data_IF_052771843197
#
_entry.id   IF_052771843197
#
_cell.length_a   1.000
_cell.length_b   1.000
_cell.length_c   1.000
_cell.angle_alpha   90.00
_cell.angle_beta   90.00
_cell.angle_gamma   90.00
#
_symmetry.space_group_name_H-M   'P 1'
#
loop_
_entity.id
_entity.type
_entity.pdbx_description
1 polymer ?
#
# COMPACT_ATOMS: atom_id res chain seq x y z
N UNK A 1 8.96 -18.05 -0.17
CA UNK A 1 9.76 -17.02 -0.13
C UNK A 1 9.11 -15.69 -0.40
N UNK A 2 8.82 -14.62 0.37
CA UNK A 2 8.16 -13.68 0.52
C UNK A 2 8.92 -12.78 -0.60
N UNK A 3 8.18 -12.64 -1.80
CA UNK A 3 8.76 -11.66 -2.25
C UNK A 3 8.46 -10.16 -2.02
N UNK A 4 8.97 -9.22 -1.58
CA UNK A 4 9.45 -7.98 -1.49
C UNK A 4 9.82 -6.85 -2.45
N UNK A 5 8.52 -6.48 -3.45
CA UNK A 5 8.24 -5.80 -4.16
C UNK A 5 8.90 -4.58 -4.36
N UNK A 6 10.29 -3.74 -4.70
CA UNK A 6 10.80 -2.30 -4.18
C UNK A 6 10.38 -1.33 -5.26
N UNK A 7 9.08 -0.45 -4.90
CA UNK A 7 8.98 0.87 -5.49
C UNK A 7 9.88 1.98 -5.18
N UNK A 8 10.24 2.37 -6.75
CA UNK A 8 10.81 3.52 -6.55
C UNK A 8 9.75 4.81 -6.13
N UNK A 9 10.64 5.98 -6.30
CA UNK A 9 9.63 7.35 -6.09
C UNK A 9 8.58 7.24 -6.97
N UNK A 10 9.27 7.08 -8.28
CA UNK A 10 8.27 7.36 -9.66
C UNK A 10 7.45 6.44 -9.38
N UNK A 11 7.12 4.96 -9.16
CA UNK A 11 6.05 4.10 -8.96
C UNK A 11 5.11 4.76 -8.19
N UNK A 12 5.35 5.40 -6.85
CA UNK A 12 4.22 6.04 -5.92
C UNK A 12 3.62 7.22 -6.32
N UNK A 13 4.83 8.00 -7.13
CA UNK A 13 3.82 9.24 -8.07
C UNK A 13 2.43 8.89 -8.72
N UNK A 14 3.61 7.56 -9.71
CA UNK A 14 2.27 6.95 -10.66
C UNK A 14 1.24 6.18 -10.33
N UNK A 15 1.08 5.73 -9.02
CA UNK A 15 0.21 4.45 -8.40
C UNK A 15 -0.70 5.85 -7.26
N UNK A 16 -0.27 6.88 -6.72
CA UNK A 16 -0.77 8.10 -6.15
C UNK A 16 -1.29 8.79 -7.37
N UNK A 17 -0.97 9.20 -8.75
CA UNK A 17 -1.45 10.02 -9.58
C UNK A 17 -3.44 9.46 -10.12
N UNK A 18 -3.51 8.51 -9.60
CA UNK A 18 -5.18 7.35 -9.93
C UNK A 18 -5.85 7.46 -8.84
N UNK A 19 -5.66 8.84 -7.56
CA UNK A 19 -6.41 8.70 -6.45
C UNK A 19 -6.64 10.28 -6.14
N UNK A 20 -7.15 10.88 -5.37
CA UNK A 20 -7.25 12.26 -5.06
C UNK A 20 -6.46 12.16 -3.36
N UNK A 21 -5.41 11.73 -3.29
CA UNK A 21 -4.67 11.75 -2.34
C UNK A 21 -3.76 12.87 -2.18
N UNK A 22 -3.53 13.56 -3.07
CA UNK A 22 -2.06 14.57 -3.14
C UNK A 22 -1.38 14.16 -3.71
N UNK A 23 0.16 14.72 -3.88
CA UNK A 23 1.54 14.37 -4.35
C UNK A 23 2.20 13.35 -3.37
N UNK A 24 3.20 12.75 -3.86
CA UNK A 24 4.06 12.03 -3.21
C UNK A 24 4.84 12.75 -2.67
N UNK A 25 5.45 12.37 -1.53
CA UNK A 25 6.32 13.62 -0.70
C UNK A 25 7.74 12.65 -0.45
N UNK A 26 7.26 11.87 0.49
CA UNK A 26 8.18 10.58 0.93
C UNK A 26 7.25 9.18 1.01
N UNK A 27 8.57 8.09 1.30
CA UNK A 27 8.25 6.55 1.33
C UNK A 27 8.92 5.55 2.81
N UNK A 28 8.55 5.35 3.57
CA UNK A 28 9.21 4.33 4.67
C UNK A 28 8.48 2.71 4.48
N UNK A 29 9.46 2.15 3.92
CA UNK A 29 9.21 0.57 4.01
C UNK A 29 9.05 0.10 5.03
N UNK A 30 7.78 -0.73 5.59
CA UNK A 30 7.54 -1.14 6.50
C UNK A 30 8.53 -3.22 6.51
N UNK A 31 9.40 -2.92 7.91
CA UNK A 31 10.06 -4.21 7.31
C UNK A 31 9.80 -5.23 8.70
N UNK A 32 9.04 -5.06 8.98
CA UNK A 32 8.43 -6.12 10.29
C UNK A 32 7.18 -7.28 9.49
N UNK A 33 6.90 -6.81 8.35
CA UNK A 33 6.63 -7.91 7.68
C UNK A 33 6.94 -9.06 7.09
N UNK A 34 6.38 -10.45 6.86
CA UNK A 34 7.39 -11.26 6.33
C UNK A 34 6.36 -11.67 5.53
N UNK A 35 5.12 -11.37 4.71
CA UNK A 35 3.92 -12.34 4.00
C UNK A 35 3.64 -10.98 2.80
N UNK A 36 3.34 -9.96 2.99
CA UNK A 36 3.39 -8.47 2.39
C UNK A 36 4.36 -7.61 2.28
N UNK A 37 4.17 -6.72 0.74
CA UNK A 37 5.00 -5.53 0.49
C UNK A 37 3.93 -3.92 1.42
N UNK A 38 4.89 -3.54 2.70
CA UNK A 38 3.95 -2.73 3.07
C UNK A 38 4.87 -0.81 3.17
N UNK A 39 3.98 -0.34 2.62
CA UNK A 39 4.62 1.65 2.57
C UNK A 39 3.79 2.19 3.60
N UNK A 40 4.77 3.17 3.97
CA UNK A 40 4.10 4.24 4.85
C UNK A 40 4.08 5.72 3.34
N UNK A 41 3.33 6.06 3.39
CA UNK A 41 3.43 6.81 2.33
C UNK A 41 2.91 8.38 3.35
N UNK A 42 3.66 9.47 2.10
CA UNK A 42 3.35 10.96 2.91
C UNK A 42 3.14 11.77 1.72
N UNK A 43 2.35 11.91 1.65
CA UNK A 43 1.60 12.73 0.50
C UNK A 43 1.12 14.45 1.34
N UNK A 44 0.75 15.69 0.07
CA UNK A 44 0.42 16.91 0.65
C UNK A 44 -0.84 16.82 1.51
N UNK A 45 -1.67 15.73 1.20
CA UNK A 45 -2.86 15.65 1.85
C UNK A 45 -2.67 14.60 3.00
N UNK A 46 -2.00 14.49 3.38
CA UNK A 46 -2.08 13.27 4.42
C UNK A 46 -0.75 11.86 4.38
N UNK A 47 -1.19 11.21 5.81
CA UNK A 47 -0.55 9.75 5.81
C UNK A 47 -0.99 8.96 5.12
N UNK A 48 -0.86 7.87 4.16
CA UNK A 48 -1.50 6.54 3.95
C UNK A 48 -0.25 5.25 4.17
N UNK A 49 -1.52 4.29 4.18
CA UNK A 49 -0.66 3.18 3.81
C UNK A 49 -1.10 2.28 2.60
N UNK A 50 0.15 1.89 2.28
CA UNK A 50 -0.22 1.26 1.03
C UNK A 50 -0.12 -0.49 1.50
N UNK A 51 -0.63 -1.45 0.76
CA UNK A 51 -0.47 -2.64 1.11
C UNK A 51 -0.52 -3.31 -0.17
N UNK A 52 0.54 -4.09 -0.92
CA UNK A 52 1.08 -4.83 -2.22
C UNK A 52 0.78 -6.05 -2.15
N UNK A 53 -0.23 -6.77 -2.14
CA UNK A 53 -0.22 -8.29 -2.28
C UNK A 53 0.56 -9.13 -3.34
N UNK A 54 1.37 -9.76 -3.14
CA UNK A 54 2.34 -10.30 -3.75
C UNK A 54 1.84 -11.98 -4.36
N UNK A 55 1.04 -12.52 -3.80
CA UNK A 55 1.11 -13.98 -3.25
C UNK A 55 -0.49 -13.95 -2.61
N UNK A 56 -1.51 -13.52 -2.81
CA UNK A 56 -2.80 -13.34 -2.31
C UNK A 56 -4.05 -13.55 -3.40
N UNK A 57 -4.80 -14.20 -3.39
CA UNK A 57 -5.90 -14.45 -3.98
C UNK A 57 -6.76 -13.40 -4.24
N UNK A 58 -7.46 -12.50 -5.13
CA UNK A 58 -8.61 -11.51 -4.67
C UNK A 58 -9.43 -11.80 -3.94
N UNK A 59 -9.68 -13.15 -3.91
CA UNK A 59 -11.03 -13.48 -2.73
C UNK A 59 -10.26 -12.90 -1.46
N UNK A 60 -9.25 -13.60 -1.03
CA UNK A 60 -8.76 -13.34 0.29
C UNK A 60 -8.43 -11.63 0.35
N UNK A 61 -8.24 -10.95 -0.50
CA UNK A 61 -7.84 -8.95 -0.30
C UNK A 61 -9.31 -8.63 -0.12
N UNK A 62 -10.60 -9.28 -0.98
CA UNK A 62 -11.63 -8.63 -1.01
C UNK A 62 -12.45 -8.80 0.88
N UNK A 63 -12.25 -10.09 1.24
CA UNK A 63 -12.34 -10.42 2.39
C UNK A 63 -11.95 -9.61 3.16
N UNK A 64 -10.10 -9.23 3.47
CA UNK A 64 -9.56 -8.58 4.74
C UNK A 64 -10.15 -7.10 3.99
N UNK A 65 -10.54 -6.28 2.93
CA UNK A 65 -11.16 -5.05 2.58
C UNK A 65 -12.36 -5.43 3.61
N UNK A 66 -13.04 -5.63 3.04
CA UNK A 66 -14.94 -6.24 3.81
C UNK A 66 -14.82 -5.74 5.53
N UNK A 67 -13.36 -6.87 6.04
CA UNK A 67 -13.77 -7.16 7.45
C UNK A 67 -13.29 -5.55 8.04
N UNK A 68 -12.41 -4.62 7.30
CA UNK A 68 -11.84 -3.19 7.60
C UNK A 68 -12.82 -2.62 7.49
N UNK A 69 -13.78 -2.92 6.50
CA UNK A 69 -15.06 -1.61 6.20
C UNK A 69 -15.86 -1.92 7.06
N UNK A 70 -16.19 -2.76 7.69
CA UNK A 70 -17.36 -3.50 8.54
C UNK A 70 -17.71 -3.16 10.34
N UNK A 71 -16.83 -2.35 10.18
CA UNK A 71 -16.76 -1.57 11.81
C UNK A 71 -17.47 -0.09 11.28
N UNK A 72 -18.59 -0.08 11.96
CA UNK A 72 -18.97 1.74 11.75
C UNK A 72 -18.37 2.29 12.62
#
# INVERSE_FOLDING_TARGET
>A
MAVKTRFSQQDFTHILAQYDLGTYTRSEPVSQGTVQTNYFLHTTQGKFVLRYYENRSKESVLFESHLLFSFP
#
